data_IF_620729849296
#
_entry.id   IF_620729849296
#
_cell.length_a   1.000
_cell.length_b   1.000
_cell.length_c   1.000
_cell.angle_alpha   90.00
_cell.angle_beta   90.00
_cell.angle_gamma   90.00
#
_symmetry.space_group_name_H-M   'P 1'
#
loop_
_entity.id
_entity.type
_entity.pdbx_description
1 polymer ?
#
# COMPACT_ATOMS: atom_id res chain seq x y z
N UNK A 1 23.54 -16.35 -8.68
CA UNK A 1 22.33 -16.64 -9.13
C UNK A 1 21.26 -15.69 -8.78
N UNK A 2 20.56 -14.72 -9.03
CA UNK A 2 19.91 -14.19 -8.79
C UNK A 2 18.01 -14.91 -8.27
N UNK A 3 17.82 -14.37 -6.98
CA UNK A 3 17.06 -15.77 -6.55
C UNK A 3 15.15 -15.19 -7.43
N UNK A 4 14.40 -16.57 -7.33
CA UNK A 4 13.05 -16.45 -8.05
C UNK A 4 12.50 -14.90 -7.38
N UNK A 5 12.60 -14.90 -6.48
CA UNK A 5 12.05 -13.70 -5.48
C UNK A 5 12.46 -12.23 -6.41
N UNK A 6 13.64 -11.88 -6.53
CA UNK A 6 14.48 -10.77 -6.63
C UNK A 6 14.13 -10.49 -8.48
N UNK A 7 13.93 -11.73 -9.08
CA UNK A 7 13.90 -11.50 -10.44
C UNK A 7 12.40 -11.22 -10.83
N UNK A 8 11.61 -11.78 -9.96
CA UNK A 8 9.90 -11.30 -9.68
C UNK A 8 10.02 -9.89 -9.25
N UNK A 9 10.76 -9.27 -8.40
CA UNK A 9 10.52 -7.56 -7.96
C UNK A 9 10.91 -6.59 -9.59
N UNK A 10 12.13 -7.13 -9.51
CA UNK A 10 12.92 -6.14 -10.63
C UNK A 10 11.70 -6.41 -11.89
N UNK A 11 10.95 -7.45 -12.54
CA UNK A 11 10.09 -7.57 -13.37
C UNK A 11 9.01 -6.24 -13.03
N UNK A 12 8.22 -6.40 -11.97
CA UNK A 12 7.77 -5.75 -11.47
C UNK A 12 7.63 -4.24 -11.27
N UNK A 13 9.06 -3.65 -11.10
CA UNK A 13 9.60 -2.41 -10.90
C UNK A 13 9.99 -1.86 -12.26
N UNK A 14 10.24 -2.64 -12.87
CA UNK A 14 10.67 -2.34 -15.06
C UNK A 14 9.04 -2.25 -15.38
N UNK A 15 7.80 -2.77 -14.80
CA UNK A 15 6.90 -2.62 -15.70
C UNK A 15 6.26 -1.19 -14.45
N UNK A 16 6.35 -1.28 -13.55
CA UNK A 16 5.61 0.28 -13.02
C UNK A 16 6.49 1.41 -13.73
N UNK A 17 8.00 1.57 -13.78
CA UNK A 17 8.55 2.42 -14.34
C UNK A 17 8.24 2.84 -15.67
N UNK A 18 7.44 1.96 -16.36
CA UNK A 18 6.64 2.32 -17.76
C UNK A 18 5.53 3.52 -17.50
N UNK A 19 5.11 3.69 -16.68
CA UNK A 19 3.72 4.20 -15.85
C UNK A 19 4.01 5.69 -16.48
N UNK A 20 3.15 6.27 -17.30
CA UNK A 20 3.42 7.73 -17.83
C UNK A 20 2.85 8.96 -17.05
N UNK A 21 2.55 8.30 -16.03
CA UNK A 21 1.96 9.51 -14.95
C UNK A 21 3.34 9.83 -14.06
N UNK A 22 3.81 10.19 -13.72
CA UNK A 22 4.81 11.40 -12.95
C UNK A 22 4.41 11.89 -11.70
N UNK A 23 4.96 11.54 -10.64
CA UNK A 23 4.96 12.36 -9.78
C UNK A 23 6.55 12.90 -9.50
N UNK A 24 6.71 14.06 -8.38
CA UNK A 24 7.77 14.98 -7.69
C UNK A 24 8.18 14.72 -6.54
N UNK A 25 9.31 13.90 -6.21
CA UNK A 25 9.64 12.98 -5.11
C UNK A 25 11.26 13.61 -4.81
N UNK A 26 11.40 14.55 -3.60
CA UNK A 26 13.00 15.18 -2.84
C UNK A 26 13.58 15.35 -4.23
N UNK A 27 12.60 16.69 -5.42
CA UNK A 27 12.74 17.35 -6.34
C UNK A 27 13.32 16.23 -7.61
N UNK A 28 13.23 14.77 -7.53
CA UNK A 28 13.19 14.27 -8.80
C UNK A 28 12.15 13.81 -9.54
N UNK A 29 11.74 13.47 -10.67
CA UNK A 29 10.60 12.83 -11.18
C UNK A 29 10.79 11.26 -11.30
N UNK A 30 9.62 10.65 -10.74
CA UNK A 30 9.62 9.49 -10.35
C UNK A 30 8.29 8.92 -10.77
N UNK A 31 7.91 7.76 -12.22
CA UNK A 31 7.12 7.64 -12.19
C UNK A 31 6.23 6.94 -11.07
N UNK A 32 4.76 7.25 -11.07
CA UNK A 32 3.79 7.04 -10.13
C UNK A 32 3.45 5.39 -9.18
N UNK A 33 3.45 4.66 -10.21
CA UNK A 33 3.37 3.61 -9.78
C UNK A 33 4.29 2.99 -9.22
N UNK A 34 5.80 3.23 -9.72
CA UNK A 34 6.83 2.98 -8.91
C UNK A 34 6.98 3.82 -7.81
N UNK A 35 6.61 5.01 -7.62
CA UNK A 35 6.42 5.39 -6.23
C UNK A 35 5.30 4.65 -5.05
N UNK A 36 4.19 4.60 -5.75
CA UNK A 36 3.01 3.68 -5.05
C UNK A 36 3.67 2.60 -4.52
N UNK A 37 4.42 1.88 -5.46
CA UNK A 37 5.24 0.64 -4.95
C UNK A 37 6.41 0.57 -4.32
N UNK A 38 7.12 1.48 -4.34
CA UNK A 38 8.02 2.01 -3.31
C UNK A 38 7.10 2.19 -1.73
N UNK A 39 6.58 2.65 -1.76
CA UNK A 39 5.91 3.36 -0.47
C UNK A 39 5.02 1.92 -0.06
N UNK A 40 4.33 1.47 -1.12
CA UNK A 40 3.75 0.08 -0.08
C UNK A 40 4.91 -0.70 0.57
N UNK A 41 6.07 -0.89 0.23
CA UNK A 41 7.06 -1.58 0.09
C UNK A 41 7.13 -1.01 2.03
N UNK A 42 7.82 -0.09 1.71
CA UNK A 42 7.94 0.64 2.75
C UNK A 42 7.27 0.85 4.22
N UNK A 43 6.21 0.41 3.75
CA UNK A 43 5.11 0.28 4.95
C UNK A 43 4.97 -0.91 5.16
N UNK A 44 5.23 -2.00 4.16
CA UNK A 44 4.92 -3.75 4.65
C UNK A 44 6.49 -4.14 6.05
N UNK A 45 7.35 -3.13 5.64
CA UNK A 45 8.23 -3.47 6.15
C UNK A 45 8.88 -3.12 7.57
N UNK A 46 7.52 -2.07 8.21
CA UNK A 46 7.26 -1.42 9.36
C UNK A 46 6.26 -2.57 9.83
N UNK A 47 5.45 -2.88 9.25
CA UNK A 47 4.03 -3.79 9.60
C UNK A 47 4.23 -4.76 9.73
N UNK A 48 5.39 -5.76 9.21
CA UNK A 48 5.37 -7.17 8.86
C UNK A 48 7.29 -7.49 8.58
N UNK A 49 7.71 -6.92 9.30
CA UNK A 49 9.39 -7.45 8.86
C UNK A 49 9.79 -9.02 8.33
N UNK A 50 8.64 -9.48 8.82
CA UNK A 50 8.86 -11.25 8.58
C UNK A 50 8.14 -11.27 7.55
N UNK A 51 7.53 -10.19 6.79
CA UNK A 51 6.49 -10.75 5.11
C UNK A 51 7.10 -11.55 4.65
N UNK A 52 6.07 -12.44 3.96
CA UNK A 52 6.60 -13.81 2.96
C UNK A 52 6.53 -12.84 1.75
N UNK A 53 7.60 -13.30 0.96
CA UNK A 53 8.07 -13.52 -0.54
C UNK A 53 6.70 -12.47 -1.28
N UNK A 54 5.60 -14.06 -1.18
CA UNK A 54 4.35 -13.56 -1.75
C UNK A 54 3.54 -12.28 -1.60
N UNK A 55 3.89 -12.07 -0.32
CA UNK A 55 3.21 -10.92 0.58
C UNK A 55 3.94 -9.61 -0.56
N UNK A 56 5.43 -9.81 -0.07
CA UNK A 56 6.44 -8.54 -0.80
C UNK A 56 5.60 -8.40 -2.49
N UNK A 57 5.70 -9.49 -3.00
CA UNK A 57 5.12 -9.04 -4.73
C UNK A 57 3.93 -9.26 -4.85
N UNK A 58 2.88 -8.82 -3.74
CA UNK A 58 1.46 -8.26 -3.91
C UNK A 58 1.05 -7.16 -4.64
N UNK A 59 1.35 -7.18 -6.30
CA UNK A 59 0.63 -6.50 -7.56
C UNK A 59 -0.25 -6.98 -8.30
N UNK A 60 -0.98 -5.74 -9.05
CA UNK A 60 -1.59 -6.42 -10.07
C UNK A 60 -1.18 -6.79 -11.24
N UNK A 61 -0.31 -7.08 -11.53
CA UNK A 61 0.88 -7.63 -12.78
C UNK A 61 1.16 -9.02 -12.11
N UNK A 62 0.85 -9.63 -10.68
CA UNK A 62 1.95 -10.59 -10.37
C UNK A 62 1.63 -12.08 -10.79
N UNK A 63 0.83 -12.60 -10.83
CA UNK A 63 0.13 -13.66 -11.08
C UNK A 63 1.12 -13.86 -12.69
N UNK A 64 1.25 -13.28 -13.39
CA UNK A 64 2.10 -13.71 -14.67
C UNK A 64 3.38 -13.68 -14.59
N UNK A 65 3.79 -12.39 -13.72
CA UNK A 65 5.27 -12.48 -13.43
C UNK A 65 5.80 -13.37 -12.19
N UNK A 66 5.07 -13.96 -11.25
CA UNK A 66 5.21 -14.57 -10.81
C UNK A 66 5.58 -15.99 -11.42
N UNK A 67 4.58 -16.50 -12.16
CA UNK A 67 4.54 -17.95 -13.13
C UNK A 67 5.89 -17.77 -14.07
N UNK A 68 5.85 -16.46 -14.38
CA UNK A 68 7.26 -16.41 -15.44
C UNK A 68 8.83 -16.55 -15.14
N UNK A 69 8.64 -16.47 -13.43
CA UNK A 69 10.05 -16.57 -12.69
C UNK A 69 9.93 -17.94 -11.83
N UNK A 70 8.86 -18.64 -12.14
CA UNK A 70 9.10 -19.91 -11.67
C UNK A 70 8.41 -20.19 -10.24
N UNK A 71 7.52 -19.47 -10.03
CA UNK A 71 6.52 -19.67 -9.25
C UNK A 71 5.58 -20.76 -9.27
N UNK A 72 5.16 -21.46 -7.99
CA UNK A 72 4.03 -22.35 -8.49
C UNK A 72 2.31 -21.91 -8.54
N UNK A 73 1.64 -22.40 -9.20
CA UNK A 73 0.17 -22.34 -9.64
C UNK A 73 -0.26 -21.35 -8.35
N UNK A 74 -0.29 -22.70 -7.33
CA UNK A 74 -0.61 -21.89 -5.83
C UNK A 74 0.02 -20.78 -5.10
N UNK A 75 1.12 -20.66 -5.41
CA UNK A 75 2.14 -18.98 -4.88
C UNK A 75 1.34 -18.56 -5.85
N UNK A 76 1.23 -18.17 -7.25
CA UNK A 76 0.88 -17.30 -7.95
C UNK A 76 -0.22 -16.80 -7.89
N UNK A 77 -1.50 -17.65 -7.39
CA UNK A 77 -2.79 -17.95 -7.32
C UNK A 77 -2.84 -16.64 -5.86
N UNK A 78 -2.05 -17.31 -4.63
CA UNK A 78 -2.02 -16.82 -3.13
C UNK A 78 -1.77 -15.14 -3.68
N UNK A 79 -0.89 -14.91 -3.96
CA UNK A 79 -0.58 -13.81 -4.65
C UNK A 79 -1.58 -12.57 -5.63
N UNK A 80 -2.11 -12.81 -6.58
CA UNK A 80 -3.38 -12.38 -6.92
C UNK A 80 -4.30 -12.32 -5.87
N UNK A 81 -4.82 -13.55 -5.19
CA UNK A 81 -5.60 -12.95 -3.66
C UNK A 81 -5.49 -12.17 -2.85
N UNK A 82 -4.47 -12.01 -2.40
CA UNK A 82 -3.93 -11.18 -1.69
C UNK A 82 -4.21 -9.39 -2.21
N UNK A 83 -4.23 -9.03 -3.71
CA UNK A 83 -3.92 -8.31 -4.22
C UNK A 83 -5.07 -7.72 -4.45
N UNK A 84 -6.75 -8.73 -4.60
CA UNK A 84 -7.66 -8.71 -4.97
C UNK A 84 -8.61 -8.14 -3.40
N UNK A 85 -7.51 -8.19 -2.57
CA UNK A 85 -8.30 -8.44 -0.87
C UNK A 85 -9.23 -9.49 -0.56
N UNK A 86 -8.93 -10.72 -1.34
CA UNK A 86 -9.60 -11.71 -0.81
C UNK A 86 -10.20 -12.27 0.56
N UNK A 87 -10.82 -12.45 1.28
CA UNK A 87 -11.14 -13.13 2.40
C UNK A 87 -10.36 -12.18 3.92
N UNK A 88 -10.40 -10.40 3.93
CA UNK A 88 -9.74 -9.76 4.60
C UNK A 88 -9.93 -10.33 6.16
N UNK A 89 -11.24 -10.68 6.38
CA UNK A 89 -11.50 -10.92 7.92
C UNK A 89 -11.00 -12.01 8.53
N UNK A 90 -9.94 -12.71 7.82
CA UNK A 90 -9.52 -13.94 8.12
C UNK A 90 -8.62 -14.29 7.89
N UNK A 91 -7.72 -13.45 6.69
CA UNK A 91 -6.17 -13.89 6.52
C UNK A 91 -5.24 -12.72 7.34
N UNK A 92 -4.02 -12.64 7.76
CA UNK A 92 -3.35 -11.84 8.60
C UNK A 92 -2.36 -11.08 7.48
N UNK A 93 -2.76 -12.20 6.06
CA UNK A 93 -1.28 -11.16 4.99
C UNK A 93 -2.59 -10.23 4.30
N UNK A 94 -3.66 -10.60 4.29
CA UNK A 94 -4.87 -9.74 3.83
C UNK A 94 -4.67 -8.06 4.37
N UNK A 95 -5.12 -8.27 5.75
CA UNK A 95 -5.43 -7.68 7.06
C UNK A 95 -3.64 -6.49 6.16
N UNK A 96 -2.71 -7.09 6.30
CA UNK A 96 -1.18 -6.22 6.81
C UNK A 96 -1.36 -5.47 5.13
N UNK A 97 -1.76 -6.07 4.32
CA UNK A 97 -1.93 -5.77 2.99
C UNK A 97 -3.00 -4.41 2.87
N UNK A 98 -3.80 -4.28 4.06
CA UNK A 98 -4.95 -3.34 3.97
C UNK A 98 -4.47 -2.14 4.82
N UNK A 99 -4.22 -2.56 5.60
CA UNK A 99 -3.01 -1.71 6.56
C UNK A 99 -2.18 -0.69 5.75
N UNK A 100 -1.48 -1.33 4.75
CA UNK A 100 0.21 -0.74 4.24
C UNK A 100 -0.97 0.35 3.20
N UNK A 101 -2.19 -0.33 2.44
CA UNK A 101 -2.82 0.20 1.51
C UNK A 101 -3.54 2.01 2.20
N UNK A 102 -3.98 1.96 3.44
CA UNK A 102 -4.39 2.75 4.14
C UNK A 102 -3.17 3.51 4.44
N UNK A 103 -2.04 3.20 4.86
CA UNK A 103 -0.97 4.04 5.32
C UNK A 103 -0.61 4.32 4.35
N UNK A 104 0.02 4.26 3.12
CA UNK A 104 0.43 5.31 1.76
C UNK A 104 -1.11 6.37 1.19
N UNK A 105 -2.28 5.77 1.40
CA UNK A 105 -3.53 6.58 1.53
C UNK A 105 -3.15 8.05 2.30
N UNK A 106 -2.75 7.57 3.53
CA UNK A 106 -2.91 8.65 4.24
C UNK A 106 -1.17 9.69 4.21
N UNK A 107 -0.51 9.07 3.72
CA UNK A 107 1.07 9.70 3.70
C UNK A 107 1.19 10.40 2.16
N UNK A 108 0.52 9.50 1.39
CA UNK A 108 0.88 10.39 -0.34
C UNK A 108 -0.42 11.02 -1.15
N UNK A 109 -1.84 10.83 -0.43
CA UNK A 109 -2.44 10.79 -0.92
C UNK A 109 -3.92 11.98 -0.52
N UNK A 110 -3.68 12.04 0.90
CA UNK A 110 -4.77 12.33 1.66
C UNK A 110 -4.79 13.78 1.82
N UNK A 111 -3.59 14.54 1.73
CA UNK A 111 -3.57 16.13 1.83
C UNK A 111 -4.14 16.39 0.48
N UNK A 112 -3.81 16.03 -0.79
CA UNK A 112 -5.23 16.27 -2.04
C UNK A 112 -6.39 15.98 -1.66
N UNK A 113 -6.37 15.06 -1.31
CA UNK A 113 -8.00 14.57 -0.89
C UNK A 113 -8.60 15.61 -0.52
N UNK A 114 -8.23 15.93 0.83
CA UNK A 114 -8.87 17.14 1.69
C UNK A 114 -9.67 18.27 1.31
N UNK A 115 -8.57 18.93 0.09
CA UNK A 115 -8.32 19.91 -0.44
C UNK A 115 -9.77 19.87 -1.68
N UNK A 116 -9.76 18.58 -2.43
CA UNK A 116 -10.88 18.55 -3.23
C UNK A 116 -12.25 17.77 -2.82
N UNK A 117 -12.42 17.76 -1.38
CA UNK A 117 -13.90 17.37 -1.10
C UNK A 117 -13.96 17.87 0.23
N UNK A 118 -15.53 18.07 0.71
CA UNK A 118 -16.04 18.71 2.14
C UNK A 118 -15.91 17.65 3.04
N UNK A 119 -15.89 18.34 4.28
CA UNK A 119 -15.49 18.23 5.35
C UNK A 119 -16.20 16.92 6.08
N UNK A 120 -17.45 17.02 5.38
CA UNK A 120 -18.44 15.60 5.82
C UNK A 120 -18.05 14.48 5.40
N UNK A 121 -17.90 14.38 4.09
CA UNK A 121 -17.07 13.54 3.24
C UNK A 121 -15.55 12.90 3.40
N UNK A 122 -14.77 13.97 3.87
CA UNK A 122 -13.78 13.53 4.08
C UNK A 122 -13.58 13.23 5.62
N UNK A 123 -14.07 13.48 6.74
CA UNK A 123 -14.25 12.81 8.22
C UNK A 123 -15.04 11.41 7.83
N UNK A 124 -16.17 11.23 6.46
CA UNK A 124 -16.34 9.82 6.78
C UNK A 124 -15.51 8.86 5.90
N UNK A 125 -15.15 9.12 5.02
CA UNK A 125 -13.49 8.62 4.41
C UNK A 125 -13.10 8.02 5.81
N UNK A 126 -12.00 8.56 6.25
CA UNK A 126 -11.26 9.05 7.42
C UNK A 126 -11.89 7.79 8.78
N UNK A 127 -13.16 7.70 8.52
CA UNK A 127 -13.59 6.55 9.60
C UNK A 127 -13.55 5.26 8.91
N UNK A 128 -13.97 5.43 7.59
CA UNK A 128 -13.98 3.71 7.11
C UNK A 128 -12.09 3.53 6.86
N UNK A 129 -11.84 4.40 6.62
CA UNK A 129 -9.78 4.08 6.34
C UNK A 129 -9.59 3.78 7.86
N UNK A 130 -9.63 4.12 9.09
CA UNK A 130 -9.55 3.59 10.28
C UNK A 130 -9.51 2.32 10.62
N UNK A 131 -11.14 2.67 10.01
CA UNK A 131 -12.04 1.04 10.87
C UNK A 131 -11.82 -0.12 10.46
N UNK A 132 -10.62 -0.23 8.73
CA UNK A 132 -10.44 -1.56 8.08
C UNK A 132 -9.05 -1.48 8.67
N UNK A 133 -8.29 -0.52 9.79
CA UNK A 133 -6.75 -0.67 9.80
C UNK A 133 -6.76 -1.88 11.45
N UNK A 134 -5.83 -2.28 11.41
CA UNK A 134 -5.40 -3.08 12.60
C UNK A 134 -4.98 -1.80 13.86
N UNK A 135 -5.11 -2.18 14.90
CA UNK A 135 -4.08 -1.99 15.80
C UNK A 135 -2.59 -0.98 15.70
N UNK A 136 -1.97 -2.10 14.96
CA UNK A 136 -0.62 -1.67 14.42
C UNK A 136 -0.67 -1.05 13.44
N UNK A 137 -1.43 -1.02 12.56
CA UNK A 137 -1.61 0.44 11.45
C UNK A 137 -2.08 1.69 12.07
N UNK A 138 -3.07 1.59 12.99
CA UNK A 138 -2.98 3.14 13.67
C UNK A 138 -2.47 3.41 14.35
N UNK A 139 -1.23 2.89 14.75
CA UNK A 139 0.22 3.38 15.36
C UNK A 139 1.12 3.81 14.76
N UNK A 140 1.22 3.19 13.79
CA UNK A 140 2.13 3.34 12.21
C UNK A 140 1.06 4.51 11.42
N UNK A 141 0.05 5.14 11.40
CA UNK A 141 -0.66 5.97 11.22
C UNK A 141 -0.38 7.18 12.01
N UNK A 142 -0.29 7.52 13.16
CA UNK A 142 -0.12 8.14 13.93
C UNK A 142 1.10 8.99 13.98
N UNK A 143 2.39 8.11 13.51
CA UNK A 143 4.00 8.47 13.00
C UNK A 143 4.08 9.42 11.89
N UNK A 144 3.01 9.53 10.91
CA UNK A 144 3.24 10.11 9.50
C UNK A 144 2.80 11.40 9.56
N UNK A 145 3.94 12.43 8.94
CA UNK A 145 4.30 13.72 8.72
C UNK A 145 3.18 14.27 8.53
N UNK A 146 2.52 14.97 8.70
CA UNK A 146 0.67 15.65 7.91
C UNK A 146 1.14 17.54 8.35
N UNK A 147 0.27 17.62 7.81
CA UNK A 147 -0.37 19.23 7.97
C UNK A 147 -1.37 19.33 9.12
N UNK A 148 -1.44 20.39 10.11
CA UNK A 148 -1.90 20.57 11.22
C UNK A 148 -2.93 20.27 10.70
N UNK A 149 -4.04 21.09 9.69
CA UNK A 149 -5.06 20.71 9.01
C UNK A 149 -5.53 19.12 9.07
N UNK A 150 -5.02 18.52 8.22
CA UNK A 150 -4.82 16.98 7.79
C UNK A 150 -4.74 16.38 9.47
N UNK A 151 -3.91 16.77 10.85
CA UNK A 151 -4.35 15.76 11.73
C UNK A 151 -5.50 16.24 12.36
N UNK A 152 -5.89 17.83 12.09
CA UNK A 152 -7.13 17.94 12.68
C UNK A 152 -8.41 17.25 12.45
N UNK A 153 -8.62 16.93 11.13
CA UNK A 153 -9.34 16.07 10.74
C UNK A 153 -9.64 14.31 11.11
N UNK A 154 -8.27 14.15 10.84
CA UNK A 154 -8.15 12.24 11.74
C UNK A 154 -8.74 12.33 13.11
N UNK A 155 -8.16 13.15 13.75
CA UNK A 155 -8.54 13.83 15.60
C UNK A 155 -10.20 13.79 15.57
N UNK A 156 -11.03 15.01 14.24
CA UNK A 156 -12.42 14.89 14.42
C UNK A 156 -13.10 13.22 13.92
N UNK A 157 -12.71 12.74 12.95
CA UNK A 157 -12.77 11.29 12.86
C UNK A 157 -12.61 10.07 13.93
N UNK A 158 -11.83 10.27 14.58
CA UNK A 158 -12.17 9.23 15.71
C UNK A 158 -12.89 9.63 17.11
N UNK A 159 -12.99 11.23 17.02
CA UNK A 159 -13.84 11.72 18.20
C UNK A 159 -15.30 11.58 17.85
N UNK A 160 -15.60 10.76 16.67
CA UNK A 160 -17.38 10.94 16.81
C UNK A 160 -17.96 9.84 16.20
#
# INVERSE_FOLDING_TARGET
>A
MTSKYEQALARIDDAHNEDPNIVFVDCSEVPYELHYANKMTKYLEQDKPSASEILRLASNLVEEICRSCGYDSDEAERAAALVRKDNMERDEECQVLEDVACLVFLDDQFEKFEREHDEEKIVGILKKTWAKMSEKGHELALQIEMSERAKGLIMKALSS
#
